data_IF_755146188295
#
_entry.id   IF_755146188295
#
_cell.length_a   1.000
_cell.length_b   1.000
_cell.length_c   1.000
_cell.angle_alpha   90.00
_cell.angle_beta   90.00
_cell.angle_gamma   90.00
#
_symmetry.space_group_name_H-M   'P 1'
#
loop_
_entity.id
_entity.type
_entity.pdbx_description
1 polymer ?
#
# COMPACT_ATOMS: atom_id res chain seq x y z
N UNK A 1 -15.85 1.30 9.35
CA UNK A 1 -14.89 0.50 8.26
C UNK A 1 -13.37 1.09 8.66
N UNK A 2 -12.37 0.31 8.52
CA UNK A 2 -11.14 0.97 8.89
C UNK A 2 -10.59 1.31 7.36
N UNK A 3 -9.90 2.45 6.66
CA UNK A 3 -9.72 2.58 5.62
C UNK A 3 -8.04 3.23 5.56
N UNK A 4 -6.78 2.57 4.74
CA UNK A 4 -5.93 3.48 4.71
C UNK A 4 -5.36 4.04 3.41
N UNK A 5 -5.04 5.51 3.65
CA UNK A 5 -4.85 6.20 2.09
C UNK A 5 -3.36 6.44 2.16
N UNK A 6 -2.49 6.06 0.99
CA UNK A 6 -1.42 7.18 1.07
C UNK A 6 -1.29 7.79 -0.42
N UNK A 7 -0.71 8.59 -0.43
CA UNK A 7 -0.36 9.57 -1.60
C UNK A 7 1.44 9.79 -1.34
N UNK A 8 1.72 9.53 -2.57
CA UNK A 8 3.16 9.46 -2.75
C UNK A 8 3.53 10.27 -3.71
N UNK A 9 5.16 9.93 -4.42
CA UNK A 9 5.84 10.79 -5.65
C UNK A 9 5.68 9.02 -6.11
N UNK A 10 5.42 9.56 -7.90
CA UNK A 10 5.25 8.57 -8.61
C UNK A 10 5.60 7.07 -8.70
N UNK A 11 5.39 5.75 -8.05
CA UNK A 11 5.43 4.56 -7.98
C UNK A 11 5.35 3.79 -8.83
N UNK A 12 6.57 2.43 -9.47
CA UNK A 12 5.68 1.69 -9.93
C UNK A 12 5.09 0.49 -8.93
N UNK A 13 4.71 0.27 -7.45
CA UNK A 13 3.98 -0.59 -6.90
C UNK A 13 3.57 -0.04 -5.58
N UNK A 14 2.36 0.00 -4.99
CA UNK A 14 2.23 0.33 -3.43
C UNK A 14 1.48 -0.95 -2.90
N UNK A 15 2.36 -1.65 -1.93
CA UNK A 15 1.62 -2.69 -1.06
C UNK A 15 1.08 -2.78 -0.02
N UNK A 16 -0.09 -2.72 -0.07
CA UNK A 16 -0.19 -2.83 1.69
C UNK A 16 -0.46 -4.45 1.91
N UNK A 17 0.61 -4.12 3.25
CA UNK A 17 0.82 -5.56 4.24
C UNK A 17 -0.07 -5.44 5.07
N UNK A 18 -0.85 -6.52 5.11
CA UNK A 18 -2.07 -6.92 6.45
C UNK A 18 -1.50 -8.29 7.03
N UNK A 19 -2.44 -8.36 8.46
CA UNK A 19 -2.12 -9.60 8.50
C UNK A 19 -2.83 -10.82 7.81
N UNK A 20 -2.33 -12.25 7.87
CA UNK A 20 -3.34 -13.37 7.40
C UNK A 20 -3.27 -13.52 6.04
N UNK A 21 -2.82 -12.45 5.35
CA UNK A 21 -2.81 -12.42 4.02
C UNK A 21 -3.62 -11.33 3.41
N UNK A 22 -4.28 -11.09 3.92
CA UNK A 22 -4.91 -10.11 4.20
C UNK A 22 -4.89 -8.64 3.39
N UNK A 23 -3.38 -8.45 2.99
CA UNK A 23 -2.90 -7.36 2.02
C UNK A 23 -3.37 -7.20 0.72
N UNK A 24 -2.94 -6.13 -0.13
CA UNK A 24 -3.41 -5.90 -1.12
C UNK A 24 -2.07 -5.28 -1.59
N UNK A 25 -2.03 -5.49 -3.16
CA UNK A 25 -0.67 -4.81 -4.03
C UNK A 25 -1.29 -4.52 -5.01
N UNK A 26 -1.57 -2.94 -4.95
CA UNK A 26 -1.77 -2.09 -6.27
C UNK A 26 -0.66 -2.13 -7.29
N UNK A 27 -1.01 -2.48 -8.51
CA UNK A 27 0.03 -2.17 -9.48
C UNK A 27 -0.53 -1.07 -10.73
N UNK A 28 0.11 0.17 -11.05
CA UNK A 28 -0.26 0.85 -12.37
C UNK A 28 -1.11 0.05 -13.00
N UNK A 29 -1.89 1.14 -14.34
CA UNK A 29 -2.06 0.53 -15.08
C UNK A 29 -0.88 0.01 -16.28
N UNK A 30 -0.62 -0.43 -17.51
CA UNK A 30 0.34 -0.48 -18.80
C UNK A 30 1.12 0.83 -18.46
N UNK A 31 1.87 1.36 -18.46
CA UNK A 31 3.03 2.23 -18.31
C UNK A 31 2.50 3.53 -17.70
N UNK A 32 1.54 3.31 -16.56
CA UNK A 32 1.44 4.78 -15.83
C UNK A 32 2.05 4.90 -14.38
N UNK A 33 2.22 5.29 -13.36
CA UNK A 33 2.49 5.57 -12.21
C UNK A 33 1.78 5.64 -11.17
N UNK A 34 1.55 5.50 -9.88
CA UNK A 34 0.47 5.38 -8.78
C UNK A 34 0.96 6.66 -7.94
N UNK A 35 0.60 7.48 -7.83
CA UNK A 35 0.57 8.57 -6.79
C UNK A 35 -0.45 8.28 -5.52
N UNK A 36 -1.29 8.14 -5.94
CA UNK A 36 -2.73 7.54 -4.93
C UNK A 36 -2.58 6.07 -4.77
N UNK A 37 -2.91 5.57 -3.02
CA UNK A 37 -3.76 4.23 -3.52
C UNK A 37 -4.67 4.47 -2.03
N UNK A 38 -5.72 3.90 -2.52
CA UNK A 38 -6.40 3.58 -0.63
C UNK A 38 -6.82 1.99 -0.66
N UNK A 39 -6.64 1.65 0.47
CA UNK A 39 -6.94 0.05 0.86
C UNK A 39 -7.97 0.37 2.03
N UNK A 40 -9.18 -0.24 1.70
CA UNK A 40 -10.22 -0.42 2.77
C UNK A 40 -9.90 -1.87 3.48
N UNK A 41 -9.42 -1.69 5.24
CA UNK A 41 -8.83 -2.56 5.41
C UNK A 41 -10.30 -3.48 6.09
N UNK A 42 -10.07 -5.02 5.77
CA UNK A 42 -11.23 -5.89 5.94
C UNK A 42 -10.85 -6.18 7.92
N UNK A 43 -12.20 -6.19 8.48
CA UNK A 43 -12.61 -6.51 9.89
C UNK A 43 -11.64 -7.58 10.45
N UNK A 44 -10.96 -7.46 11.31
CA UNK A 44 -10.00 -8.21 12.04
C UNK A 44 -8.65 -8.56 11.67
N UNK A 45 -8.13 -7.03 10.79
CA UNK A 45 -6.97 -7.13 10.67
C UNK A 45 -6.03 -6.56 11.48
N UNK A 46 -5.43 -7.14 12.66
CA UNK A 46 -4.18 -6.15 13.76
C UNK A 46 -3.90 -4.93 13.56
N UNK A 47 -3.35 -5.14 11.92
CA UNK A 47 -2.24 -4.17 11.51
C UNK A 47 -1.86 -3.74 9.57
N UNK A 48 -1.64 -2.86 9.55
CA UNK A 48 -1.49 -2.50 8.05
C UNK A 48 0.03 -2.06 8.05
N UNK A 49 0.75 -2.35 7.25
CA UNK A 49 1.90 -1.20 6.86
C UNK A 49 1.43 -1.27 4.97
N UNK A 50 2.77 -0.13 4.69
CA UNK A 50 2.53 0.23 3.17
C UNK A 50 4.11 0.25 2.82
N UNK A 51 4.02 -0.34 1.92
CA UNK A 51 5.47 -0.81 1.21
C UNK A 51 5.09 0.10 -0.28
N UNK A 52 5.86 0.97 -0.71
CA UNK A 52 6.04 1.56 -1.70
C UNK A 52 7.00 1.36 -2.52
N UNK A 53 7.33 1.06 -3.75
CA UNK A 53 8.29 0.72 -4.40
C UNK A 53 8.27 1.58 -6.02
N UNK A 54 9.22 2.87 -5.72
CA UNK A 54 9.94 3.27 -6.96
C UNK A 54 10.00 3.01 -8.70
N UNK A 55 9.79 3.85 -9.43
CA UNK A 55 9.87 3.36 -10.98
C UNK A 55 11.72 3.18 -10.90
N UNK A 56 12.53 3.32 -10.22
CA UNK A 56 14.30 3.06 -9.97
C UNK A 56 14.20 1.55 -9.26
N UNK A 57 12.98 0.75 -8.49
CA UNK A 57 13.06 -0.28 -7.60
C UNK A 57 13.50 0.02 -5.92
N UNK A 58 13.59 1.31 -5.82
CA UNK A 58 13.60 1.55 -4.27
C UNK A 58 12.56 1.15 -3.75
N UNK A 59 12.92 1.24 -2.18
CA UNK A 59 11.35 0.88 -1.76
C UNK A 59 11.28 1.87 -0.06
N UNK A 60 10.68 2.07 -0.22
CA UNK A 60 10.24 3.08 0.90
C UNK A 60 8.58 2.22 1.90
N UNK A 61 8.59 2.43 3.18
CA UNK A 61 7.94 1.77 3.73
C UNK A 61 7.45 2.38 5.08
N UNK A 62 6.52 2.34 5.53
CA UNK A 62 5.92 3.07 6.45
C UNK A 62 5.46 2.31 7.42
N UNK A 63 5.87 2.61 8.98
CA UNK A 63 5.24 1.72 10.28
C UNK A 63 4.30 1.74 10.29
N UNK A 64 3.98 0.38 11.13
CA UNK A 64 2.52 -0.53 10.76
C UNK A 64 1.31 0.78 11.44
N UNK A 65 0.47 0.56 11.05
CA UNK A 65 -0.84 0.99 12.15
C UNK A 65 -1.52 0.28 12.48
N UNK A 66 -1.90 -0.10 13.79
CA UNK A 66 -2.66 -1.23 14.41
C UNK A 66 -4.15 -0.47 14.60
N UNK A 67 -5.06 -1.46 14.57
CA UNK A 67 -6.27 -1.29 14.72
C UNK A 67 -7.00 -1.87 15.78
#
# INVERSE_FOLDING_TARGET
DNEVTVQCSPAQSIVFKAECSRGRRMLPSDGELLTEATYSVPNGAKYVRVEITDETGKKAWSNPFFF
#
